data_IF_017519720507
#
_entry.id   IF_017519720507
#
_cell.length_a   1.000
_cell.length_b   1.000
_cell.length_c   1.000
_cell.angle_alpha   90.00
_cell.angle_beta   90.00
_cell.angle_gamma   90.00
#
_symmetry.space_group_name_H-M   'P 1'
#
loop_
_entity.id
_entity.type
_entity.pdbx_description
1 polymer ?
#
# COMPACT_ATOMS: atom_id res chain seq x y z
N UNK A 1 8.92 -0.49 -28.51
CA UNK A 1 7.63 0.15 -29.56
C UNK A 1 8.84 1.69 -29.70
N UNK A 2 8.91 2.24 -30.99
CA UNK A 2 9.94 3.11 -31.30
C UNK A 2 9.26 4.46 -31.02
N UNK A 3 9.18 5.50 -29.91
CA UNK A 3 8.56 6.38 -29.55
C UNK A 3 8.93 7.44 -30.86
N UNK A 4 7.92 8.61 -31.06
CA UNK A 4 7.44 9.20 -31.91
C UNK A 4 7.71 10.61 -31.37
N UNK A 5 9.07 11.41 -31.68
CA UNK A 5 8.94 12.68 -30.43
C UNK A 5 8.87 14.11 -31.31
N UNK A 6 8.03 14.56 -30.93
CA UNK A 6 7.89 15.88 -31.93
C UNK A 6 8.55 17.12 -31.29
N UNK A 7 9.01 16.99 -30.26
CA UNK A 7 9.69 17.86 -29.36
C UNK A 7 10.74 16.66 -28.45
N UNK A 8 11.93 17.31 -28.41
CA UNK A 8 12.67 16.88 -27.96
C UNK A 8 13.79 15.69 -28.96
N UNK A 9 14.32 14.70 -28.08
CA UNK A 9 15.38 13.43 -28.67
C UNK A 9 15.45 11.91 -28.02
N UNK A 10 14.86 11.44 -29.03
CA UNK A 10 15.35 9.92 -28.28
C UNK A 10 16.40 9.01 -27.70
N UNK A 11 17.69 9.96 -28.10
CA UNK A 11 19.07 9.70 -27.78
C UNK A 11 19.30 10.88 -26.55
N UNK A 12 18.46 11.84 -26.48
CA UNK A 12 18.76 13.07 -25.27
C UNK A 12 17.11 13.26 -24.81
N UNK A 13 16.49 12.39 -23.88
CA UNK A 13 15.39 12.35 -22.94
C UNK A 13 15.73 13.22 -22.03
N UNK A 14 14.32 14.46 -21.78
CA UNK A 14 14.52 14.92 -20.53
C UNK A 14 14.07 14.47 -19.05
N UNK A 15 13.65 13.26 -19.09
CA UNK A 15 13.13 12.74 -18.14
C UNK A 15 11.97 13.20 -17.74
N UNK A 16 11.04 13.83 -18.57
CA UNK A 16 9.62 14.61 -18.36
C UNK A 16 9.10 14.52 -19.90
N UNK A 17 8.18 13.90 -19.96
CA UNK A 17 7.48 14.38 -21.40
C UNK A 17 5.98 14.02 -21.29
N UNK A 18 5.30 15.18 -22.65
CA UNK A 18 3.80 15.13 -22.75
C UNK A 18 4.02 14.01 -23.51
N UNK A 19 2.56 13.18 -23.37
CA UNK A 19 2.39 12.27 -24.35
C UNK A 19 1.00 12.75 -25.07
N UNK A 20 0.57 12.79 -25.89
CA UNK A 20 -0.61 13.66 -27.03
C UNK A 20 -1.24 12.69 -27.97
N UNK A 21 -2.36 12.41 -27.99
CA UNK A 21 -3.48 11.53 -29.10
C UNK A 21 -4.30 12.65 -29.70
N UNK A 22 -4.64 12.25 -30.68
CA UNK A 22 -5.63 12.94 -31.69
C UNK A 22 -6.72 11.97 -31.54
N UNK A 23 -8.06 12.30 -31.59
CA UNK A 23 -9.08 11.42 -31.38
C UNK A 23 -9.06 11.14 -32.86
N UNK A 24 -9.90 10.02 -33.05
CA UNK A 24 -9.88 9.22 -34.67
C UNK A 24 -11.33 9.82 -35.67
N UNK A 25 -12.44 10.06 -34.48
CA UNK A 25 -13.28 10.41 -34.98
C UNK A 25 -13.63 12.19 -35.38
N UNK A 26 -12.56 12.54 -34.73
CA UNK A 26 -12.84 13.90 -35.12
C UNK A 26 -10.93 14.86 -34.49
N UNK A 27 -10.23 15.01 -35.43
CA UNK A 27 -8.99 15.41 -35.17
C UNK A 27 -8.53 16.73 -34.39
N UNK A 28 -9.41 17.31 -34.65
CA UNK A 28 -9.10 18.56 -33.35
C UNK A 28 -9.37 18.31 -32.01
N UNK A 29 -9.75 16.98 -31.72
CA UNK A 29 -10.01 16.59 -30.35
C UNK A 29 -8.76 15.70 -29.50
N UNK A 30 -8.08 16.60 -28.83
CA UNK A 30 -6.62 15.78 -28.49
C UNK A 30 -7.04 15.61 -27.03
N UNK A 31 -6.24 14.26 -26.39
CA UNK A 31 -5.80 14.09 -25.23
C UNK A 31 -4.57 13.93 -24.63
N UNK A 32 -4.38 14.45 -23.56
CA UNK A 32 -2.74 14.51 -23.28
C UNK A 32 -2.92 13.48 -21.68
N UNK A 33 -1.68 13.10 -21.76
CA UNK A 33 -1.30 12.62 -20.32
C UNK A 33 0.21 12.80 -19.99
N UNK A 34 0.78 13.02 -19.16
CA UNK A 34 2.29 13.62 -18.78
C UNK A 34 2.91 12.33 -18.05
N UNK A 35 4.22 12.21 -18.74
CA UNK A 35 5.47 11.13 -17.95
C UNK A 35 6.38 11.90 -17.56
N UNK A 36 6.73 11.37 -16.23
CA UNK A 36 7.49 11.72 -15.21
C UNK A 36 8.86 10.57 -14.74
N UNK A 37 9.93 10.47 -15.49
CA UNK A 37 11.32 9.44 -14.63
C UNK A 37 11.84 10.53 -13.98
N UNK A 38 11.77 9.64 -12.46
CA UNK A 38 12.51 10.32 -11.27
C UNK A 38 13.62 10.05 -11.37
N UNK A 39 14.74 10.80 -11.16
CA UNK A 39 16.39 10.31 -10.98
C UNK A 39 16.54 10.14 -9.54
N UNK A 40 15.92 10.13 -8.95
CA UNK A 40 16.05 9.58 -7.78
C UNK A 40 15.37 8.13 -7.20
N UNK A 41 15.38 7.06 -6.24
CA UNK A 41 14.67 5.89 -6.19
C UNK A 41 13.50 6.15 -4.75
N UNK A 42 11.93 6.13 -5.30
CA UNK A 42 11.18 6.65 -4.26
C UNK A 42 10.74 5.54 -3.82
N UNK A 43 11.18 5.04 -2.22
CA UNK A 43 10.69 3.76 -1.30
C UNK A 43 9.34 4.65 -1.28
N UNK A 44 7.97 4.38 -2.02
CA UNK A 44 6.38 4.83 -1.94
C UNK A 44 5.95 4.07 -0.92
N UNK A 45 6.07 3.23 -0.45
CA UNK A 45 5.77 2.39 0.98
C UNK A 45 6.13 3.17 2.39
N UNK A 46 6.83 4.18 2.11
CA UNK A 46 7.10 5.68 3.63
C UNK A 46 6.09 6.56 3.56
N UNK A 47 5.56 6.62 2.47
CA UNK A 47 4.54 7.45 2.34
C UNK A 47 2.94 7.28 2.21
N UNK A 48 2.83 5.87 1.81
CA UNK A 48 1.45 5.20 1.76
C UNK A 48 1.21 4.78 3.26
N UNK A 49 -0.33 5.77 3.72
CA UNK A 49 -0.83 5.22 5.12
C UNK A 49 -1.06 3.89 5.50
N UNK A 50 -0.04 3.05 6.22
CA UNK A 50 -0.63 1.57 6.01
C UNK A 50 -1.52 0.68 5.85
N UNK A 51 -2.60 1.40 6.41
CA UNK A 51 -3.94 0.94 5.77
C UNK A 51 -4.58 1.06 4.22
N UNK A 52 -3.49 1.52 3.01
CA UNK A 52 -3.57 1.76 1.82
C UNK A 52 -2.43 0.64 1.58
N UNK A 53 -1.57 0.27 2.26
CA UNK A 53 -0.06 -0.70 1.57
C UNK A 53 -0.39 -1.99 0.45
N UNK A 54 -1.82 -2.65 1.50
CA UNK A 54 -2.44 -3.66 0.48
C UNK A 54 -2.63 -2.73 -1.06
N UNK A 55 -3.33 -1.94 -1.01
CA UNK A 55 -3.65 -1.38 -2.21
C UNK A 55 -2.72 -1.35 -3.28
N UNK A 56 -1.58 -0.47 -2.65
CA UNK A 56 -0.78 -0.05 -3.51
C UNK A 56 0.72 -1.27 -4.12
N UNK A 57 0.34 -2.32 -2.92
CA UNK A 57 0.94 -3.65 -3.81
C UNK A 57 0.59 -3.98 -5.10
N UNK A 58 -0.93 -3.90 -4.90
CA UNK A 58 -1.47 -4.43 -6.05
C UNK A 58 -1.69 -3.28 -7.57
N UNK A 59 -1.13 -1.92 -6.96
CA UNK A 59 -0.94 -0.82 -8.27
C UNK A 59 0.70 -1.38 -8.79
N UNK A 60 1.30 -2.35 -8.36
CA UNK A 60 2.50 -2.68 -8.78
C UNK A 60 3.98 -2.53 -7.84
N UNK A 61 4.56 -3.86 -7.42
CA UNK A 61 5.94 -3.57 -6.25
C UNK A 61 6.44 -3.31 -7.45
N UNK A 62 6.68 -2.74 -8.53
CA UNK A 62 7.33 -2.07 -9.36
C UNK A 62 8.24 -0.88 -9.30
N UNK A 63 9.73 -0.98 -9.07
CA UNK A 63 10.19 0.65 -8.86
C UNK A 63 9.33 1.64 -9.33
N UNK A 64 8.85 2.79 -8.50
CA UNK A 64 7.84 3.20 -8.92
C UNK A 64 8.82 4.76 -9.54
N UNK A 65 9.95 4.46 -10.09
CA UNK A 65 11.20 5.51 -10.49
C UNK A 65 10.36 5.78 -11.89
N UNK A 66 9.33 5.55 -12.46
CA UNK A 66 8.63 6.36 -14.09
C UNK A 66 7.04 5.87 -13.91
N UNK A 67 6.75 6.90 -14.29
CA UNK A 67 4.88 6.96 -13.88
C UNK A 67 4.48 8.35 -15.01
N UNK A 68 3.21 7.83 -15.18
CA UNK A 68 2.43 8.82 -16.03
C UNK A 68 1.09 9.03 -14.94
N UNK A 69 1.04 10.58 -15.39
CA UNK A 69 -0.65 11.32 -14.90
C UNK A 69 -1.08 12.06 -15.72
N UNK A 70 -2.42 11.95 -16.06
CA UNK A 70 -3.51 11.07 -15.87
C UNK A 70 -3.39 9.89 -16.44
N UNK A 71 -3.57 8.36 -16.03
CA UNK A 71 -3.49 7.12 -16.57
C UNK A 71 -4.00 7.10 -18.20
N UNK A 72 -5.16 7.57 -18.22
CA UNK A 72 -5.86 8.02 -19.27
C UNK A 72 -5.77 9.12 -20.10
N UNK A 73 -5.20 9.51 -20.99
CA UNK A 73 -5.23 11.02 -21.68
C UNK A 73 -6.40 11.48 -21.21
N UNK A 74 -6.60 13.06 -20.52
CA UNK A 74 -8.14 13.78 -20.37
C UNK A 74 -7.22 14.69 -21.40
N UNK A 75 -8.69 15.23 -21.87
CA UNK A 75 -9.05 16.31 -22.73
C UNK A 75 -8.04 17.24 -22.57
N UNK A 76 -7.37 17.85 -23.99
CA UNK A 76 -6.44 18.84 -23.95
C UNK A 76 -7.20 20.13 -24.81
N UNK A 77 -6.53 21.04 -24.66
CA UNK A 77 -6.94 22.36 -25.60
C UNK A 77 -6.86 22.42 -26.67
N UNK A 78 -5.84 22.09 -27.16
CA UNK A 78 -5.46 21.84 -29.23
C UNK A 78 -3.70 21.22 -28.95
N UNK A 79 -3.56 20.62 -30.03
CA UNK A 79 -1.77 20.36 -30.17
C UNK A 79 -1.15 21.50 -30.33
N UNK A 80 -1.66 22.47 -31.14
CA UNK A 80 -0.79 23.86 -30.84
C UNK A 80 -0.49 24.21 -29.20
N UNK A 81 -1.32 24.25 -28.32
CA UNK A 81 -1.13 24.61 -26.98
C UNK A 81 -0.15 23.88 -26.39
N UNK A 82 -0.09 22.12 -26.66
CA UNK A 82 0.45 21.12 -26.00
C UNK A 82 2.09 21.58 -26.46
N UNK A 83 2.37 22.15 -27.80
CA UNK A 83 4.10 22.39 -28.13
C UNK A 83 4.24 23.57 -27.48
N UNK A 84 3.58 24.30 -27.17
CA UNK A 84 4.03 25.72 -26.70
C UNK A 84 4.06 25.11 -25.40
N UNK A 85 3.18 24.25 -24.48
CA UNK A 85 3.42 24.14 -22.90
C UNK A 85 5.08 23.47 -22.64
N UNK A 86 4.75 22.40 -23.95
CA UNK A 86 6.18 21.37 -23.49
C UNK A 86 7.30 22.03 -23.65
N UNK A 87 7.35 23.31 -24.59
CA UNK A 87 8.50 24.18 -25.08
C UNK A 87 8.72 25.05 -23.87
N UNK A 88 8.02 25.75 -23.54
CA UNK A 88 8.15 26.68 -22.14
C UNK A 88 8.52 25.91 -20.72
N UNK A 89 8.08 24.60 -20.77
CA UNK A 89 8.53 23.67 -19.52
C UNK A 89 10.00 23.24 -20.23
N UNK A 90 10.28 23.23 -20.95
CA UNK A 90 11.18 22.38 -21.54
C UNK A 90 11.08 20.65 -21.25
N UNK A 91 10.02 20.18 -21.44
CA UNK A 91 9.42 19.30 -21.73
C UNK A 91 9.92 18.35 -23.02
N UNK A 92 9.53 17.36 -23.11
CA UNK A 92 9.03 16.46 -24.51
C UNK A 92 8.18 16.05 -25.05
N UNK A 93 7.73 15.94 -26.17
CA UNK A 93 6.47 15.62 -26.29
C UNK A 93 6.29 14.20 -27.44
N UNK A 94 5.72 13.90 -27.08
CA UNK A 94 5.31 12.37 -27.95
C UNK A 94 3.95 12.64 -28.22
N UNK A 95 4.29 11.96 -29.54
CA UNK A 95 2.85 11.57 -30.53
C UNK A 95 2.47 10.56 -30.04
N UNK A 96 1.37 9.87 -29.21
CA UNK A 96 0.97 8.82 -29.05
C UNK A 96 -0.48 8.14 -30.14
N UNK A 97 -0.34 8.83 -31.51
CA UNK A 97 -1.04 7.99 -32.30
C UNK A 97 -2.55 8.76 -32.35
N UNK A 98 -3.36 8.06 -33.61
CA UNK A 98 -4.91 8.38 -33.29
C UNK A 98 -5.60 7.01 -33.02
N UNK A 99 -6.57 7.39 -31.81
CA UNK A 99 -6.96 6.67 -30.97
C UNK A 99 -8.39 7.34 -30.82
N UNK A 100 -9.10 6.45 -30.33
CA UNK A 100 -10.53 6.67 -29.93
C UNK A 100 -10.75 7.23 -28.47
N UNK A 101 -10.47 8.05 -28.02
CA UNK A 101 -10.49 8.58 -26.46
C UNK A 101 -11.10 8.28 -25.89
N UNK A 102 -12.77 7.79 -25.94
CA UNK A 102 -13.39 7.48 -25.22
C UNK A 102 -13.53 5.96 -24.71
N UNK A 103 -12.20 5.09 -25.44
CA UNK A 103 -12.23 4.03 -25.31
C UNK A 103 -10.84 3.99 -24.02
N UNK A 104 -11.19 4.25 -22.66
CA UNK A 104 -10.40 4.68 -21.42
C UNK A 104 -9.33 3.28 -21.30
N UNK A 105 -10.30 2.29 -21.61
CA UNK A 105 -9.26 0.89 -20.67
C UNK A 105 -8.17 1.06 -21.60
N UNK A 106 -8.26 1.04 -23.42
CA UNK A 106 -7.09 0.50 -24.10
C UNK A 106 -6.33 1.50 -23.70
N UNK A 107 -6.78 3.04 -24.06
CA UNK A 107 -5.78 4.29 -23.45
C UNK A 107 -4.47 3.99 -22.46
N UNK A 108 -5.38 3.27 -21.49
CA UNK A 108 -4.47 3.40 -20.27
C UNK A 108 -3.59 2.27 -20.79
N UNK A 109 -3.46 1.19 -21.33
CA UNK A 109 -2.24 0.22 -21.66
C UNK A 109 -1.42 1.05 -22.63
N UNK A 110 -1.98 1.81 -23.47
CA UNK A 110 -1.53 2.93 -24.67
C UNK A 110 0.13 3.49 -23.89
N UNK A 111 -0.76 4.26 -22.95
CA UNK A 111 0.09 5.08 -22.43
C UNK A 111 1.07 4.64 -21.08
N UNK A 112 0.37 3.15 -20.76
CA UNK A 112 1.54 2.74 -20.07
C UNK A 112 2.72 2.00 -20.61
N UNK A 113 2.62 1.51 -21.87
CA UNK A 113 3.43 0.94 -23.01
C UNK A 113 4.33 2.57 -23.41
N UNK A 114 4.16 3.41 -23.49
CA UNK A 114 4.67 4.76 -24.06
C UNK A 114 5.86 5.15 -22.99
N UNK A 115 4.85 5.04 -21.74
CA UNK A 115 5.22 5.55 -20.62
C UNK A 115 6.76 4.81 -20.10
N UNK A 116 6.76 3.54 -20.04
CA UNK A 116 7.51 2.67 -19.90
C UNK A 116 8.90 2.66 -20.94
N UNK A 117 8.63 2.17 -22.35
CA UNK A 117 9.45 2.62 -22.96
C UNK A 117 10.24 4.05 -23.01
N UNK A 118 9.53 5.07 -22.40
CA UNK A 118 10.30 6.28 -22.33
C UNK A 118 11.32 6.25 -21.09
N UNK A 119 11.04 5.73 -19.94
CA UNK A 119 11.91 5.52 -18.83
C UNK A 119 13.02 4.37 -18.88
N UNK A 120 12.98 3.62 -19.97
CA UNK A 120 13.85 2.83 -20.68
C UNK A 120 14.93 3.78 -21.12
N UNK A 121 14.61 4.36 -21.65
CA UNK A 121 15.43 5.68 -22.67
C UNK A 121 16.26 6.29 -21.78
N UNK A 122 15.60 6.86 -20.43
CA UNK A 122 16.16 7.47 -19.75
C UNK A 122 16.98 6.94 -18.62
N UNK A 123 17.26 5.44 -18.47
CA UNK A 123 17.49 4.97 -18.13
C UNK A 123 19.21 4.24 -18.35
N UNK A 124 18.78 4.38 -19.83
CA UNK A 124 20.13 3.91 -20.88
C UNK A 124 21.14 5.02 -20.54
N UNK A 125 20.86 6.25 -20.17
CA UNK A 125 21.27 7.18 -20.40
C UNK A 125 21.74 8.17 -18.60
N UNK A 126 21.27 7.15 -17.84
CA UNK A 126 21.51 7.47 -16.40
C UNK A 126 20.93 8.45 -15.58
N UNK A 127 19.27 8.96 -16.50
CA UNK A 127 18.48 10.20 -16.27
C UNK A 127 17.34 9.31 -15.49
N UNK A 128 17.46 7.67 -15.19
CA UNK A 128 16.31 7.23 -13.89
C UNK A 128 17.23 7.16 -12.62
N UNK A 129 16.42 6.70 -11.93
CA UNK A 129 17.27 6.60 -10.36
C UNK A 129 18.63 5.68 -10.39
N UNK A 130 19.30 6.33 -9.91
CA UNK A 130 20.42 5.79 -9.38
C UNK A 130 20.76 4.69 -8.57
N UNK A 131 20.82 3.81 -8.50
CA UNK A 131 21.08 2.34 -8.28
C UNK A 131 22.12 2.87 -6.57
N UNK A 132 21.70 3.25 -5.94
CA UNK A 132 22.25 3.76 -4.49
C UNK A 132 23.11 2.70 -3.88
N UNK A 133 23.46 1.54 -4.55
CA UNK A 133 24.75 0.75 -4.44
C UNK A 133 26.28 1.36 -3.96
N UNK A 134 25.86 2.26 -4.70
CA UNK A 134 27.41 3.32 -4.84
C UNK A 134 26.69 4.11 -3.49
N UNK A 135 27.49 3.33 -2.01
CA UNK A 135 26.84 3.79 -0.93
C UNK A 135 27.18 5.31 -0.73
N UNK A 136 26.35 5.91 0.26
CA UNK A 136 26.24 6.78 0.90
C UNK A 136 27.86 7.00 2.19
N UNK A 137 28.40 7.93 1.90
CA UNK A 137 29.44 7.66 3.05
C UNK A 137 29.41 7.82 4.21
N UNK A 138 29.21 6.57 4.67
CA UNK A 138 28.84 6.43 6.28
C UNK A 138 27.88 4.97 6.58
N UNK A 139 27.96 4.01 5.56
CA UNK A 139 27.26 2.42 5.90
C UNK A 139 28.15 1.37 5.52
N UNK A 140 29.12 0.99 6.07
CA UNK A 140 30.09 -0.13 5.80
C UNK A 140 28.89 -1.03 5.63
N UNK A 141 28.67 -1.58 4.38
CA UNK A 141 28.34 -3.08 3.95
C UNK A 141 29.47 -3.73 4.12
N UNK A 142 29.05 -4.64 5.69
CA UNK A 142 29.93 -5.81 5.60
C UNK A 142 29.11 -7.29 5.16
N UNK A 143 29.49 -7.64 4.09
CA UNK A 143 29.36 -9.05 3.43
C UNK A 143 27.67 -9.65 4.07
N UNK A 144 26.93 -9.88 3.62
CA UNK A 144 25.97 -10.89 3.53
C UNK A 144 26.62 -12.34 3.66
N UNK A 145 26.44 -12.91 4.60
CA UNK A 145 26.75 -14.23 4.85
C UNK A 145 25.76 -14.49 6.07
N UNK A 146 24.95 -15.32 5.32
CA UNK A 146 23.97 -15.86 6.01
C UNK A 146 24.77 -16.28 7.80
N UNK A 147 23.77 -15.69 9.05
CA UNK A 147 23.94 -16.96 10.67
C UNK A 147 22.77 -15.55 10.75
N UNK A 148 22.22 -17.12 10.99
CA UNK A 148 21.24 -17.28 12.72
C UNK A 148 21.60 -16.22 13.46
N UNK A 149 21.05 -15.37 13.91
CA UNK A 149 20.94 -14.45 15.01
C UNK A 149 19.97 -13.40 15.70
N UNK A 150 19.34 -13.99 16.48
CA UNK A 150 18.24 -13.08 16.73
C UNK A 150 18.49 -11.83 17.23
N UNK A 151 17.94 -10.89 16.12
CA UNK A 151 17.35 -9.07 16.58
C UNK A 151 16.02 -8.92 16.56
N UNK A 152 15.29 -9.27 17.41
CA UNK A 152 13.88 -9.09 17.59
C UNK A 152 13.89 -7.32 18.15
N UNK A 153 14.01 -6.85 17.12
CA UNK A 153 13.63 -5.21 17.94
C UNK A 153 13.56 -4.49 16.35
N UNK A 154 12.71 -4.12 15.36
CA UNK A 154 12.43 -3.06 14.85
C UNK A 154 11.31 -3.06 13.74
N UNK A 155 10.75 -3.91 13.21
CA UNK A 155 9.50 -4.18 12.95
C UNK A 155 7.71 -3.73 13.53
N UNK A 156 8.01 -3.93 15.31
CA UNK A 156 6.71 -3.44 16.12
C UNK A 156 6.86 -2.15 15.82
N UNK A 157 8.06 -1.44 15.58
CA UNK A 157 8.42 0.06 15.39
C UNK A 157 7.01 1.00 14.57
N UNK A 158 6.92 0.45 13.45
CA UNK A 158 6.82 1.20 12.44
C UNK A 158 4.68 1.23 12.65
N UNK A 159 4.47 0.10 13.37
CA UNK A 159 3.08 0.05 13.26
C UNK A 159 2.26 0.22 14.67
N UNK A 160 3.81 0.83 15.65
CA UNK A 160 3.14 1.52 17.03
C UNK A 160 3.24 2.79 16.15
N UNK A 161 3.79 3.51 15.37
CA UNK A 161 3.72 4.81 15.70
C UNK A 161 2.10 5.20 14.35
N UNK A 162 2.05 4.05 13.52
CA UNK A 162 0.51 4.54 12.93
C UNK A 162 -0.58 4.24 13.84
N UNK A 163 -0.81 3.47 14.65
CA UNK A 163 -1.96 2.46 15.82
C UNK A 163 -1.59 4.50 16.85
N UNK A 164 -0.51 4.86 16.88
CA UNK A 164 -0.73 6.06 17.87
C UNK A 164 -1.58 7.41 17.74
N UNK A 165 -1.81 7.10 15.99
CA UNK A 165 -2.66 8.33 15.19
C UNK A 165 -3.96 8.11 14.69
N UNK A 166 -4.02 6.56 15.18
CA UNK A 166 -5.59 6.42 14.91
C UNK A 166 -6.87 6.49 15.87
N UNK A 167 -8.00 6.73 15.43
CA UNK A 167 -8.93 6.80 16.50
C UNK A 167 -9.51 5.34 16.92
N UNK A 168 -9.66 5.45 18.29
CA UNK A 168 -10.64 4.58 19.27
C UNK A 168 -11.44 3.21 18.45
N UNK A 169 -12.40 3.92 17.34
CA UNK A 169 -13.31 3.19 16.34
C UNK A 169 -12.07 2.83 15.40
N UNK A 170 -11.40 2.78 14.55
CA UNK A 170 -10.59 2.80 14.14
C UNK A 170 -9.56 2.32 14.32
N UNK A 171 -8.87 1.73 15.26
CA UNK A 171 -7.92 0.72 16.06
C UNK A 171 -9.03 -0.54 16.48
N UNK A 172 -10.88 -0.42 16.62
CA UNK A 172 -10.84 -1.44 16.95
C UNK A 172 -11.72 -2.15 14.98
N UNK A 173 -12.08 -1.05 14.25
CA UNK A 173 -11.96 -1.79 12.98
C UNK A 173 -10.88 -3.03 13.09
N UNK A 174 -9.60 -2.28 12.83
CA UNK A 174 -8.57 -3.01 12.68
C UNK A 174 -8.03 -4.27 13.43
N UNK A 175 -8.45 -4.05 14.52
CA UNK A 175 -8.08 -5.04 15.72
C UNK A 175 -9.61 -6.09 14.90
N UNK A 176 -10.26 -5.89 14.82
CA UNK A 176 -11.39 -7.07 14.09
C UNK A 176 -10.83 -8.00 12.68
N UNK A 177 -9.98 -7.11 12.32
CA UNK A 177 -9.82 -7.59 10.84
C UNK A 177 -8.27 -8.61 11.25
N UNK A 178 -7.27 -7.87 12.17
CA UNK A 178 -6.03 -8.59 12.99
C UNK A 178 -6.56 -9.95 13.58
N UNK A 179 -8.06 -9.91 14.26
CA UNK A 179 -7.92 -10.86 14.69
C UNK A 179 -8.61 -12.29 14.29
N UNK A 180 -9.28 -11.79 12.94
CA UNK A 180 -9.80 -12.36 11.90
C UNK A 180 -8.54 -13.69 11.21
N UNK A 181 -7.58 -12.82 10.42
CA UNK A 181 -6.48 -13.11 10.42
C UNK A 181 -5.72 -13.80 11.07
N UNK A 182 -5.31 -13.46 12.57
CA UNK A 182 -4.88 -14.00 14.08
C UNK A 182 -5.70 -15.90 13.79
N UNK A 183 -7.03 -16.06 14.13
CA UNK A 183 -7.82 -16.97 13.79
C UNK A 183 -7.48 -18.56 13.06
N UNK A 184 -7.52 -17.27 11.45
CA UNK A 184 -7.47 -18.15 10.84
C UNK A 184 -5.95 -19.15 10.63
N UNK A 185 -4.90 -18.15 10.49
CA UNK A 185 -3.49 -18.44 10.64
C UNK A 185 -3.24 -19.55 12.18
N UNK A 186 -3.90 -19.80 12.67
CA UNK A 186 -3.28 -20.13 14.47
C UNK A 186 -4.27 -21.07 14.15
N UNK A 187 -5.72 -21.51 13.55
CA UNK A 187 -6.17 -22.72 13.43
C UNK A 187 -5.59 -23.44 11.85
N UNK A 188 -5.16 -23.02 10.76
CA UNK A 188 -4.49 -23.39 9.75
C UNK A 188 -2.46 -24.02 9.71
N UNK A 189 -2.38 -23.66 11.25
CA UNK A 189 -1.10 -24.03 11.91
C UNK A 189 0.29 -23.45 11.20
N UNK A 190 0.00 -22.06 10.87
CA UNK A 190 0.93 -20.84 10.45
C UNK A 190 1.31 -20.27 11.64
N UNK A 191 2.15 -20.78 12.33
CA UNK A 191 2.71 -20.75 13.70
C UNK A 191 3.60 -19.10 12.91
N UNK A 192 3.95 -18.88 12.18
CA UNK A 192 5.06 -17.57 11.81
C UNK A 192 4.27 -16.35 11.51
N UNK A 193 3.17 -16.80 10.80
CA UNK A 193 1.49 -15.66 10.39
C UNK A 193 0.92 -15.36 11.68
N UNK A 194 0.68 -16.36 12.72
CA UNK A 194 -0.14 -16.28 14.09
C UNK A 194 0.77 -15.30 14.76
N UNK A 195 2.22 -15.60 14.96
CA UNK A 195 2.97 -14.29 15.63
C UNK A 195 2.99 -13.07 15.50
N UNK A 196 3.30 -12.72 13.52
CA UNK A 196 3.51 -11.63 13.35
C UNK A 196 2.12 -10.95 13.46
N UNK A 197 0.92 -11.60 13.08
CA UNK A 197 -0.74 -10.91 13.85
C UNK A 197 -0.96 -10.44 15.02
N UNK A 198 -0.23 -11.85 15.89
CA UNK A 198 -0.53 -11.63 17.32
C UNK A 198 0.47 -9.45 18.14
N UNK A 199 1.54 -9.54 17.29
CA UNK A 199 2.25 -8.55 17.33
C UNK A 199 1.67 -7.45 17.44
N UNK A 200 1.13 -7.12 16.30
CA UNK A 200 0.25 -6.15 15.63
C UNK A 200 -0.65 -6.16 16.60
N UNK A 201 -1.69 -7.07 16.95
CA UNK A 201 -2.67 -6.71 17.90
C UNK A 201 -2.04 -6.00 19.11
N UNK A 202 -1.10 -6.87 20.01
CA UNK A 202 -0.32 -5.98 21.33
C UNK A 202 0.12 -4.82 20.89
N UNK A 203 0.47 -4.51 19.24
CA UNK A 203 1.11 -3.06 19.36
C UNK A 203 -0.53 -2.05 19.01
N UNK A 204 -1.58 -2.86 18.67
CA UNK A 204 -2.85 -1.99 18.86
C UNK A 204 -3.22 -1.82 19.92
N UNK A 205 -3.04 -2.16 21.40
CA UNK A 205 -3.47 -2.45 22.76
C UNK A 205 -2.86 -1.60 23.58
N UNK A 206 -1.38 -1.19 23.15
CA UNK A 206 -0.94 0.07 23.69
C UNK A 206 -1.63 1.28 23.68
N UNK A 207 -2.34 1.37 22.72
CA UNK A 207 -3.48 2.67 22.40
C UNK A 207 -4.24 2.70 22.57
N UNK A 208 -4.89 1.59 23.22
CA UNK A 208 -6.55 1.53 23.36
C UNK A 208 -6.27 1.47 24.79
N UNK A 209 -7.65 2.03 25.80
CA UNK A 209 -7.64 1.65 27.01
C UNK A 209 -8.14 0.46 28.01
N UNK A 210 -7.34 0.59 28.68
CA UNK A 210 -6.64 -0.95 29.21
C UNK A 210 -8.18 -1.84 29.52
N UNK A 211 -9.40 -1.07 29.91
CA UNK A 211 -10.71 -1.20 30.39
C UNK A 211 -11.38 -2.06 29.08
N UNK A 212 -10.66 -2.02 27.67
CA UNK A 212 -11.45 -2.75 26.64
C UNK A 212 -10.56 -4.44 26.67
N UNK A 213 -9.63 -4.45 27.72
CA UNK A 213 -9.17 -5.58 27.91
C UNK A 213 -7.96 -6.78 26.76
N UNK A 214 -8.13 -6.25 25.68
CA UNK A 214 -7.65 -6.66 24.34
C UNK A 214 -6.18 -7.84 25.16
N UNK A 215 -6.03 -8.20 25.97
CA UNK A 215 -4.84 -9.05 26.02
C UNK A 215 -5.65 -10.47 26.39
N UNK A 216 -6.97 -10.52 26.94
CA UNK A 216 -7.86 -11.46 27.59
C UNK A 216 -8.35 -11.87 25.91
N UNK A 217 -8.61 -11.26 25.07
CA UNK A 217 -8.94 -11.16 23.75
C UNK A 217 -7.84 -12.30 23.10
N UNK A 218 -6.68 -12.29 23.23
CA UNK A 218 -5.42 -12.54 22.36
C UNK A 218 -5.53 -13.81 22.99
N UNK A 219 -5.31 -13.81 24.49
CA UNK A 219 -5.24 -15.29 25.50
C UNK A 219 -6.19 -16.47 25.02
N UNK A 220 -7.49 -15.69 24.86
CA UNK A 220 -8.66 -16.46 24.54
C UNK A 220 -8.64 -17.03 22.97
N UNK A 221 -8.17 -16.06 22.20
CA UNK A 221 -7.60 -16.40 20.74
C UNK A 221 -6.27 -17.67 20.56
N UNK A 222 -5.85 -17.75 21.27
CA UNK A 222 -4.64 -18.76 21.29
C UNK A 222 -4.51 -19.94 22.65
N UNK A 223 -5.38 -20.08 23.23
CA UNK A 223 -5.59 -21.32 23.97
C UNK A 223 -5.93 -22.39 23.66
N UNK A 224 -6.17 -23.00 22.25
CA UNK A 224 -6.21 -24.04 21.39
C UNK A 224 -7.60 -24.71 22.03
N UNK A 225 -8.73 -24.28 22.63
CA UNK A 225 -9.74 -24.96 22.66
C UNK A 225 -10.88 -24.63 21.50
N UNK A 226 -11.82 -25.39 21.30
CA UNK A 226 -12.81 -25.58 20.58
C UNK A 226 -13.81 -24.24 20.73
N UNK A 227 -13.72 -23.51 21.75
CA UNK A 227 -14.43 -22.50 21.37
C UNK A 227 -13.38 -20.85 21.74
N UNK A 228 -12.35 -21.26 21.21
CA UNK A 228 -11.02 -20.07 21.24
C UNK A 228 -11.73 -19.07 20.37
N UNK A 229 -12.34 -19.91 19.16
CA UNK A 229 -12.68 -18.05 18.08
C UNK A 229 -13.81 -17.59 18.95
N UNK A 230 -14.83 -18.23 19.42
CA UNK A 230 -15.87 -17.62 20.29
C UNK A 230 -15.63 -16.77 21.31
N UNK A 231 -14.69 -17.21 22.30
CA UNK A 231 -14.42 -16.27 23.28
C UNK A 231 -13.83 -15.34 22.72
N UNK A 232 -12.78 -15.22 21.54
CA UNK A 232 -12.25 -14.13 21.00
C UNK A 232 -13.24 -13.20 21.17
N UNK A 233 -13.95 -13.53 20.15
CA UNK A 233 -15.00 -12.98 19.19
C UNK A 233 -16.01 -12.19 20.36
N UNK A 234 -16.32 -12.82 21.40
CA UNK A 234 -17.29 -11.82 22.58
C UNK A 234 -15.97 -10.96 23.51
N UNK A 235 -14.47 -11.45 23.79
CA UNK A 235 -14.06 -9.90 23.88
C UNK A 235 -13.79 -8.90 23.00
N UNK A 236 -13.96 -9.27 22.20
CA UNK A 236 -14.00 -7.80 20.44
C UNK A 236 -14.96 -6.97 20.77
N UNK A 237 -16.59 -8.45 20.87
CA UNK A 237 -17.79 -7.46 20.70
C UNK A 237 -18.02 -6.79 22.40
N UNK A 238 -17.06 -7.38 23.35
CA UNK A 238 -17.35 -6.64 25.05
C UNK A 238 -16.38 -5.01 24.83
N UNK A 239 -15.24 -4.85 24.15
CA UNK A 239 -14.32 -3.98 23.69
C UNK A 239 -15.10 -2.61 22.81
N UNK A 240 -15.60 -3.00 21.48
CA UNK A 240 -17.19 -1.99 21.26
C UNK A 240 -18.03 -1.90 22.37
N UNK A 241 -18.65 -2.59 22.82
CA UNK A 241 -19.55 -2.45 23.98
C UNK A 241 -19.13 -1.34 25.02
N UNK A 242 -17.48 -1.39 25.06
CA UNK A 242 -17.45 -0.32 26.25
C UNK A 242 -17.46 1.03 25.25
N UNK A 243 -16.48 1.02 24.60
CA UNK A 243 -16.25 2.21 23.44
C UNK A 243 -17.47 2.89 23.27
N UNK A 244 -18.74 1.96 22.63
CA UNK A 244 -19.97 2.84 23.17
C UNK A 244 -20.52 3.33 24.34
N UNK A 245 -19.78 3.09 25.50
CA UNK A 245 -20.43 3.05 26.67
C UNK A 245 -21.66 2.02 26.74
N UNK A 246 -22.17 0.81 26.33
CA UNK A 246 -23.08 0.01 26.42
C UNK A 246 -23.08 -1.27 27.50
N UNK A 247 -23.10 -0.55 28.80
CA UNK A 247 -22.98 -1.49 29.87
C UNK A 247 -23.72 -2.55 29.47
N UNK A 248 -25.09 -2.56 29.40
CA UNK A 248 -25.94 -3.41 29.82
C UNK A 248 -25.40 -4.66 28.62
N UNK A 249 -25.33 -4.27 27.39
CA UNK A 249 -24.09 -5.07 26.52
C UNK A 249 -23.46 -5.89 27.18
N UNK A 250 -22.15 -5.16 27.73
CA UNK A 250 -20.97 -5.56 28.74
C UNK A 250 -21.42 -6.64 30.06
N UNK A 251 -22.15 -6.36 30.36
CA UNK A 251 -22.91 -7.48 31.52
C UNK A 251 -23.18 -8.56 31.08
N UNK A 252 -24.37 -9.01 29.92
CA UNK A 252 -24.31 -10.04 29.26
C UNK A 252 -23.75 -11.01 28.33
N UNK A 253 -22.71 -9.89 27.96
CA UNK A 253 -21.27 -10.95 26.84
C UNK A 253 -20.46 -11.24 28.23
N UNK A 254 -20.14 -10.66 29.97
CA UNK A 254 -19.17 -11.23 30.56
C UNK A 254 -19.74 -12.42 31.18
N UNK A 255 -21.11 -12.75 31.03
CA UNK A 255 -21.53 -13.47 31.70
C UNK A 255 -21.91 -14.62 30.41
N UNK A 256 -21.67 -14.66 28.70
CA UNK A 256 -21.72 -15.75 28.32
C UNK A 256 -19.89 -15.60 27.93
N UNK A 257 -18.99 -14.97 28.24
CA UNK A 257 -17.70 -15.41 28.50
C UNK A 257 -17.37 -16.38 29.81
N UNK A 258 -18.13 -16.23 31.05
CA UNK A 258 -18.49 -17.05 32.06
C UNK A 258 -18.91 -18.32 31.91
N UNK A 259 -20.08 -18.72 31.15
CA UNK A 259 -20.71 -19.97 30.49
C UNK A 259 -19.67 -20.77 30.18
N UNK A 260 -18.95 -19.98 29.41
CA UNK A 260 -18.46 -21.02 28.38
C UNK A 260 -16.67 -21.45 29.19
N UNK A 261 -16.36 -20.32 29.86
CA UNK A 261 -15.91 -20.65 30.90
C UNK A 261 -15.36 -22.17 32.04
N UNK A 262 -16.77 -21.93 31.94
CA UNK A 262 -17.21 -22.71 33.58
C UNK A 262 -17.81 -24.36 32.88
N UNK A 263 -18.24 -24.35 31.56
CA UNK A 263 -18.66 -25.53 31.16
C UNK A 263 -17.68 -26.33 30.74
N UNK A 264 -16.14 -26.09 31.30
CA UNK A 264 -15.76 -27.27 30.81
C UNK A 264 -14.82 -27.84 32.12
N UNK A 265 -15.03 -26.96 33.28
CA UNK A 265 -14.55 -27.57 34.35
C UNK A 265 -15.14 -28.53 35.12
N UNK A 266 -16.23 -29.11 34.36
CA UNK A 266 -17.28 -30.29 34.33
C UNK A 266 -17.32 -31.29 34.05
N UNK A 267 -16.18 -31.41 33.08
CA UNK A 267 -15.89 -32.24 32.27
C UNK A 267 -14.46 -32.90 32.40
N UNK A 268 -14.38 -32.87 33.41
CA UNK A 268 -12.78 -33.67 34.07
C UNK A 268 -12.95 -34.94 34.62
#
# INVERSE_FOLDING_TARGET
>A
MTLEYHIGDSALPKGHALIYFRDRANPDRVGASYVVTLPISVDISKYVPPFLAGQVEQLGSGDMSSFSFPPAPEPALSESWLREMAASRSDDLLFGGVVDLDDITSLMAVVADISGEYAEQCEKLGLGAADTDAGWPGTNKADDRESASSTDTKVADVNDVMYSMMSEPDLLTELTTLMGRFQYEFSGGDTAGALESETKIRSIAKHVPENRRIDLMIEAAADGRSDSAKRAQLYLERAFAMYREDYTRVHVIEEEIKAIGDGQSSAS
#
